data_IF_801404805693
#
_entry.id   IF_801404805693
#
_cell.length_a   1.000
_cell.length_b   1.000
_cell.length_c   1.000
_cell.angle_alpha   90.00
_cell.angle_beta   90.00
_cell.angle_gamma   90.00
#
_symmetry.space_group_name_H-M   'P 1'
#
loop_
_entity.id
_entity.type
_entity.pdbx_description
1 polymer ?
#
# COMPACT_ATOMS: atom_id res chain seq x y z
N UNK A 1 4.02 17.25 22.12
CA UNK A 1 4.58 15.89 22.74
C UNK A 1 3.68 15.58 23.99
N UNK A 2 3.03 14.72 24.16
CA UNK A 2 2.26 14.34 25.16
C UNK A 2 2.64 14.30 26.63
N UNK A 3 2.23 14.18 27.73
CA UNK A 3 2.95 14.18 28.86
C UNK A 3 2.12 13.27 29.65
N UNK A 4 2.80 12.43 30.44
CA UNK A 4 1.89 11.58 31.62
C UNK A 4 1.14 12.57 32.38
N UNK A 5 -0.20 12.31 32.92
CA UNK A 5 -0.87 13.11 34.12
C UNK A 5 -0.10 13.31 35.30
N UNK A 6 0.11 11.55 35.38
CA UNK A 6 0.17 10.87 36.59
C UNK A 6 1.35 11.00 37.35
N UNK A 7 2.64 11.41 35.78
CA UNK A 7 3.96 11.00 36.56
C UNK A 7 5.08 11.79 35.73
N UNK A 8 4.08 12.82 34.80
CA UNK A 8 5.20 13.86 33.81
C UNK A 8 6.07 12.78 32.84
N UNK A 9 5.95 11.84 32.52
CA UNK A 9 6.29 10.98 31.77
C UNK A 9 6.27 10.81 30.62
N UNK A 10 7.14 10.67 29.08
CA UNK A 10 6.23 10.81 27.60
C UNK A 10 4.91 10.19 27.53
N UNK A 11 4.25 10.15 26.91
CA UNK A 11 3.46 9.39 26.52
C UNK A 11 3.71 8.89 24.78
N UNK A 12 3.37 7.41 24.55
CA UNK A 12 3.74 7.49 23.13
C UNK A 12 2.25 6.38 22.59
N UNK A 13 1.94 6.42 21.36
CA UNK A 13 0.60 4.84 21.25
C UNK A 13 1.24 4.30 21.43
N UNK A 14 0.98 3.02 22.16
CA UNK A 14 0.76 1.25 21.73
C UNK A 14 -0.25 0.95 21.00
N UNK A 15 0.21 0.15 20.21
CA UNK A 15 -0.01 -0.76 19.26
C UNK A 15 -1.21 -2.21 19.70
N UNK A 16 -0.28 -1.98 20.68
CA UNK A 16 -0.74 -3.87 20.95
C UNK A 16 -1.93 -3.32 22.19
N UNK A 17 -2.26 -2.12 22.69
CA UNK A 17 -3.50 -1.93 23.91
C UNK A 17 -4.04 -0.64 22.69
N UNK A 18 -4.27 -0.26 21.87
CA UNK A 18 -4.43 0.64 20.96
C UNK A 18 -5.29 2.33 21.82
N UNK A 19 -4.06 2.36 23.25
CA UNK A 19 -4.17 3.20 24.17
C UNK A 19 -2.68 4.01 23.73
N UNK A 20 -2.58 5.29 24.77
CA UNK A 20 -1.55 5.71 25.23
C UNK A 20 -0.59 5.44 26.13
N UNK A 21 0.50 4.79 25.99
CA UNK A 21 1.24 4.01 27.04
C UNK A 21 2.39 5.41 27.82
N UNK A 22 2.42 5.37 29.01
CA UNK A 22 3.17 5.99 29.65
C UNK A 22 4.32 5.23 29.97
N UNK A 23 5.60 5.54 29.13
CA UNK A 23 7.12 4.65 29.47
C UNK A 23 7.91 4.32 30.82
N UNK A 24 6.97 5.57 31.50
CA UNK A 24 7.40 5.75 32.55
C UNK A 24 6.79 4.91 33.71
N UNK A 25 5.50 4.88 33.82
CA UNK A 25 4.64 4.67 35.49
C UNK A 25 3.72 3.12 34.22
N UNK A 26 3.82 2.94 32.88
CA UNK A 26 2.77 1.81 32.38
C UNK A 26 1.51 2.23 32.44
N UNK A 27 1.13 3.35 32.87
CA UNK A 27 -0.69 3.76 32.84
C UNK A 27 -1.28 3.92 31.78
N UNK A 28 -2.07 3.66 30.95
CA UNK A 28 -2.60 3.94 29.69
C UNK A 28 -3.50 4.81 29.68
N UNK A 29 -3.70 5.43 28.50
CA UNK A 29 -4.74 6.14 28.49
C UNK A 29 -5.58 6.41 27.55
N UNK A 30 -6.40 7.09 27.41
CA UNK A 30 -7.36 6.89 25.72
C UNK A 30 -7.13 8.19 25.09
N UNK A 31 -6.47 7.76 23.87
CA UNK A 31 -5.89 8.89 22.88
C UNK A 31 -6.88 10.38 22.79
N UNK A 32 -8.34 9.93 23.01
CA UNK A 32 -9.17 11.18 22.71
C UNK A 32 -9.44 11.50 24.13
N UNK A 33 -8.96 11.39 25.01
CA UNK A 33 -9.05 11.93 26.08
C UNK A 33 -7.83 13.14 26.54
N UNK A 34 -6.69 12.78 25.88
CA UNK A 34 -5.45 13.70 26.36
C UNK A 34 -5.24 14.94 25.50
N UNK A 35 -6.44 15.35 25.13
CA UNK A 35 -6.64 17.16 24.92
C UNK A 35 -7.95 17.85 25.14
N UNK A 36 -8.83 16.74 26.05
CA UNK A 36 -10.20 17.79 26.89
C UNK A 36 -9.19 18.90 27.81
N UNK A 37 -9.83 20.23 26.72
CA UNK A 37 -9.45 21.25 27.19
C UNK A 37 -7.82 22.40 26.75
N UNK A 38 -7.53 21.63 25.60
CA UNK A 38 -7.43 22.72 24.56
C UNK A 38 -8.24 23.08 23.31
N UNK A 39 -9.02 23.96 23.31
CA UNK A 39 -9.80 24.89 22.18
C UNK A 39 -9.32 24.44 20.98
N UNK A 40 -7.98 23.73 20.66
CA UNK A 40 -7.42 23.08 19.79
C UNK A 40 -8.31 22.20 18.99
N UNK A 41 -9.56 21.56 19.36
CA UNK A 41 -10.81 20.48 18.93
C UNK A 41 -11.20 20.84 17.55
N UNK A 42 -11.35 22.29 17.87
CA UNK A 42 -12.44 23.16 16.35
C UNK A 42 -11.08 23.82 15.02
N UNK A 43 -9.99 23.86 15.42
CA UNK A 43 -9.19 24.34 14.32
C UNK A 43 -8.79 23.66 13.40
N UNK A 44 -9.26 23.82 12.33
CA UNK A 44 -8.43 23.18 10.63
C UNK A 44 -6.89 22.51 10.84
N UNK A 45 -6.34 23.14 11.25
CA UNK A 45 -5.27 22.91 11.47
C UNK A 45 -4.64 22.71 12.51
N UNK A 46 -3.25 22.24 13.09
CA UNK A 46 -2.44 21.62 14.04
C UNK A 46 -1.28 21.71 13.79
N UNK A 47 -0.34 22.08 15.16
CA UNK A 47 1.39 22.83 14.94
C UNK A 47 1.90 21.28 15.09
N UNK A 48 2.90 21.28 13.57
CA UNK A 48 4.05 19.95 13.75
C UNK A 48 4.68 20.36 13.26
N UNK A 49 6.14 19.40 13.89
CA UNK A 49 7.75 19.94 13.08
C UNK A 49 7.85 19.08 12.00
N UNK A 50 8.46 19.94 11.07
CA UNK A 50 8.33 19.09 9.89
C UNK A 50 10.24 19.12 9.54
N UNK A 51 10.77 17.85 9.17
CA UNK A 51 11.57 17.30 9.06
C UNK A 51 12.13 17.40 7.89
N UNK A 52 13.11 18.40 7.33
CA UNK A 52 13.42 18.43 5.12
C UNK A 52 14.41 17.50 5.12
N UNK A 53 14.67 16.49 4.20
CA UNK A 53 15.95 15.51 3.94
C UNK A 53 16.67 16.80 2.48
N UNK A 54 17.99 17.05 3.03
CA UNK A 54 18.37 17.93 2.07
C UNK A 54 19.11 17.09 1.17
N UNK A 55 19.12 15.90 0.96
CA UNK A 55 19.64 14.95 -0.04
C UNK A 55 18.25 14.14 -1.05
N UNK A 56 16.81 14.41 -0.76
CA UNK A 56 15.78 13.79 -1.44
C UNK A 56 14.78 14.96 -1.55
N UNK A 57 14.58 15.87 -0.51
CA UNK A 57 13.57 16.77 -0.24
C UNK A 57 12.71 16.37 0.24
N UNK A 58 12.55 14.63 0.55
CA UNK A 58 11.68 14.63 1.22
C UNK A 58 10.97 15.24 2.87
N UNK A 59 9.98 15.72 3.20
CA UNK A 59 9.44 16.11 4.06
C UNK A 59 9.06 14.91 5.19
N UNK A 60 9.04 15.15 6.44
CA UNK A 60 8.55 14.31 7.41
C UNK A 60 8.26 15.18 8.63
N UNK A 61 6.78 14.62 8.83
CA UNK A 61 6.49 15.37 9.96
C UNK A 61 6.10 14.57 11.99
N UNK A 62 6.58 15.23 12.35
CA UNK A 62 6.54 14.52 14.15
C UNK A 62 5.53 15.38 14.94
N UNK A 63 5.23 14.97 16.01
CA UNK A 63 4.73 15.79 17.01
C UNK A 63 5.58 16.22 17.90
N UNK A 64 6.68 15.38 17.84
CA UNK A 64 7.70 15.34 18.75
C UNK A 64 8.91 15.64 18.20
N UNK A 65 9.23 16.52 18.92
CA UNK A 65 10.59 17.11 19.07
C UNK A 65 12.29 16.55 18.45
N UNK A 66 11.54 15.07 18.45
CA UNK A 66 13.00 14.14 18.57
C UNK A 66 14.01 14.47 17.11
N UNK A 67 14.79 14.59 17.11
CA UNK A 67 16.05 15.21 16.32
C UNK A 67 16.33 13.07 15.04
N UNK A 68 15.48 13.69 13.75
CA UNK A 68 15.77 12.49 12.60
C UNK A 68 17.14 12.23 12.71
N UNK A 69 17.34 11.05 12.76
CA UNK A 69 19.11 11.15 12.54
C UNK A 69 19.34 10.15 11.76
N UNK A 70 18.49 9.97 10.58
CA UNK A 70 18.21 9.70 9.22
C UNK A 70 17.01 10.14 8.28
N UNK A 71 17.12 9.83 6.91
CA UNK A 71 15.29 10.28 6.26
C UNK A 71 14.64 9.12 5.86
N UNK A 72 13.62 8.69 6.31
CA UNK A 72 13.19 7.74 6.21
C UNK A 72 13.10 7.02 4.63
N UNK A 73 12.68 8.21 3.42
CA UNK A 73 12.83 7.90 2.31
C UNK A 73 14.15 7.27 1.36
N UNK A 74 15.04 8.45 1.91
CA UNK A 74 16.39 7.69 0.56
C UNK A 74 17.50 6.96 1.82
N UNK A 75 16.89 7.10 2.82
CA UNK A 75 18.59 6.50 3.51
C UNK A 75 19.46 7.13 4.01
N UNK A 76 19.64 8.57 3.55
CA UNK A 76 20.38 9.59 4.37
C UNK A 76 20.98 9.34 5.57
N UNK A 77 21.94 8.89 6.76
CA UNK A 77 22.02 9.60 7.61
C UNK A 77 22.80 10.88 7.48
N UNK A 78 21.84 12.09 7.46
CA UNK A 78 21.88 13.22 7.63
C UNK A 78 21.03 14.16 8.69
N UNK A 79 21.60 15.08 9.22
CA UNK A 79 21.11 15.52 10.28
C UNK A 79 20.02 16.41 8.60
N UNK A 80 18.36 16.29 9.71
CA UNK A 80 17.44 17.18 8.82
C UNK A 80 16.89 18.08 9.18
N UNK A 81 16.44 19.03 8.45
CA UNK A 81 16.24 20.52 8.52
C UNK A 81 15.02 20.66 9.22
N UNK A 82 14.47 21.22 10.55
CA UNK A 82 13.21 20.97 11.04
C UNK A 82 12.81 22.66 10.92
N UNK A 83 11.48 22.64 11.26
CA UNK A 83 10.46 23.98 11.14
C UNK A 83 9.65 23.91 11.74
N UNK A 84 8.98 24.41 12.48
CA UNK A 84 7.13 24.34 13.00
C UNK A 84 6.63 24.93 12.21
N UNK A 85 5.76 24.22 11.63
CA UNK A 85 4.35 24.48 10.14
C UNK A 85 3.55 24.19 10.74
N UNK A 86 2.23 24.99 10.13
CA UNK A 86 0.62 24.24 10.94
C UNK A 86 0.28 23.66 9.40
N UNK A 87 -0.19 22.49 9.68
CA UNK A 87 -0.64 21.40 8.63
C UNK A 87 -2.25 21.27 8.56
N UNK A 88 -2.78 20.98 8.13
CA UNK A 88 -4.07 21.03 7.74
C UNK A 88 -4.17 19.37 8.46
N UNK A 89 -5.44 19.85 9.92
CA UNK A 89 -5.46 18.21 10.18
C UNK A 89 -6.29 17.18 9.52
N UNK A 90 -6.38 16.15 9.65
CA UNK A 90 -6.61 15.06 9.06
C UNK A 90 -7.91 15.11 9.40
N UNK A 91 -9.11 14.66 8.69
CA UNK A 91 -10.53 14.18 9.00
C UNK A 91 -10.60 12.53 10.14
N UNK A 92 -9.32 11.61 9.48
CA UNK A 92 -9.23 10.55 10.06
C UNK A 92 -8.02 9.76 9.86
N UNK A 93 -7.91 8.89 10.68
CA UNK A 93 -6.88 8.26 10.92
C UNK A 93 -7.01 6.53 10.97
N UNK A 94 -6.34 5.32 10.22
CA UNK A 94 -6.36 4.01 10.43
C UNK A 94 -5.08 4.12 11.63
N UNK A 95 -5.11 3.58 12.62
CA UNK A 95 -4.23 3.45 13.88
C UNK A 95 -3.80 2.24 13.31
N UNK A 96 -1.92 1.99 13.71
CA UNK A 96 -1.21 1.31 13.37
C UNK A 96 -1.84 -0.31 13.84
N UNK A 97 -2.04 -1.32 13.40
CA UNK A 97 -2.50 -2.63 13.98
C UNK A 97 -1.21 -3.97 14.00
N UNK A 98 -0.18 -3.47 13.67
CA UNK A 98 0.62 -4.31 13.27
C UNK A 98 1.73 -3.74 14.14
N UNK A 99 2.57 -4.73 15.28
CA UNK A 99 3.54 -4.39 15.85
C UNK A 99 4.77 -4.18 14.66
N UNK A 100 5.91 -3.47 15.11
CA UNK A 100 7.45 -3.38 14.77
C UNK A 100 7.97 -4.89 14.39
N UNK A 101 7.86 -5.61 15.55
CA UNK A 101 7.87 -6.97 15.47
C UNK A 101 7.12 -7.58 14.60
N UNK A 102 5.98 -8.01 14.43
CA UNK A 102 4.81 -8.19 13.41
C UNK A 102 5.50 -8.05 11.79
N UNK A 103 6.06 -6.53 11.78
CA UNK A 103 6.57 -6.26 10.37
C UNK A 103 7.86 -6.92 9.98
N UNK A 104 8.65 -6.89 11.14
CA UNK A 104 9.68 -7.75 10.93
C UNK A 104 9.89 -9.02 10.29
N UNK A 105 9.06 -9.70 11.27
CA UNK A 105 8.40 -11.05 10.78
C UNK A 105 7.73 -11.53 8.99
N UNK A 106 7.37 -10.76 8.86
CA UNK A 106 6.38 -10.88 7.69
C UNK A 106 7.48 -10.12 6.82
N UNK A 107 8.20 -9.30 6.99
CA UNK A 107 9.65 -8.67 5.88
C UNK A 107 10.74 -10.39 5.85
N UNK A 108 10.81 -10.94 7.20
CA UNK A 108 11.68 -12.27 7.30
C UNK A 108 10.98 -13.14 6.39
N UNK A 109 9.84 -13.34 6.34
CA UNK A 109 9.03 -14.90 5.47
C UNK A 109 8.79 -14.43 4.21
N UNK A 110 9.26 -13.17 3.83
CA UNK A 110 9.17 -12.76 2.71
C UNK A 110 10.76 -12.66 1.67
N UNK A 111 11.97 -12.84 2.73
CA UNK A 111 13.67 -12.57 2.94
C UNK A 111 14.04 -14.14 2.28
N UNK A 112 12.67 -14.76 3.08
CA UNK A 112 13.37 -16.04 2.78
C UNK A 112 13.03 -16.94 1.33
N UNK A 113 12.41 -16.42 0.74
CA UNK A 113 11.92 -16.60 -0.42
C UNK A 113 12.88 -15.88 -1.41
N UNK A 114 13.35 -14.85 -1.46
CA UNK A 114 14.45 -14.09 -1.81
C UNK A 114 15.60 -14.44 -1.91
N UNK A 115 16.04 -15.44 -2.73
CA UNK A 115 17.31 -16.18 -2.87
C UNK A 115 18.39 -15.31 -3.47
N UNK A 116 18.15 -14.54 -4.29
CA UNK A 116 19.29 -13.18 -5.00
C UNK A 116 19.11 -11.79 -4.20
N UNK A 117 18.44 -11.66 -3.45
CA UNK A 117 18.63 -10.57 -2.92
C UNK A 117 19.84 -10.24 -1.79
N UNK A 118 20.71 -9.42 -1.62
CA UNK A 118 22.14 -9.15 -0.46
C UNK A 118 21.85 -9.39 0.27
N UNK A 119 22.77 -9.82 0.87
CA UNK A 119 22.71 -10.61 2.26
C UNK A 119 22.71 -9.33 3.58
N UNK A 120 22.81 -8.38 3.34
CA UNK A 120 22.75 -6.73 3.86
C UNK A 120 21.05 -7.25 3.92
N UNK A 121 20.57 -6.73 3.28
CA UNK A 121 18.86 -6.57 3.08
C UNK A 121 18.46 -8.07 4.41
N UNK A 122 19.20 -9.08 4.95
CA UNK A 122 18.60 -10.27 5.82
C UNK A 122 19.19 -9.70 7.39
N UNK A 123 19.82 -8.92 7.57
CA UNK A 123 20.64 -8.41 8.60
C UNK A 123 19.98 -8.35 9.71
N UNK A 124 20.12 -8.69 11.01
CA UNK A 124 19.20 -7.96 12.05
C UNK A 124 19.22 -6.68 12.32
N UNK A 125 20.40 -6.02 12.23
CA UNK A 125 20.49 -4.62 12.64
C UNK A 125 20.28 -3.82 11.03
N UNK A 126 20.28 -4.01 9.90
CA UNK A 126 19.28 -3.41 8.91
C UNK A 126 17.69 -3.82 9.30
N UNK A 127 16.81 -4.69 9.29
CA UNK A 127 15.65 -4.97 9.72
C UNK A 127 14.88 -4.03 11.04
N UNK A 128 16.04 -3.91 12.14
CA UNK A 128 15.48 -3.26 12.82
C UNK A 128 15.53 -1.69 12.59
N UNK A 129 16.17 -1.69 11.12
CA UNK A 129 15.85 0.40 11.27
C UNK A 129 14.35 0.51 10.41
N UNK A 130 13.46 -0.45 10.49
CA UNK A 130 11.86 -0.05 9.96
C UNK A 130 11.69 0.56 11.19
N UNK A 131 10.77 1.64 10.19
CA UNK A 131 10.13 2.61 11.24
C UNK A 131 8.53 3.20 10.67
N UNK A 132 7.67 3.49 11.64
CA UNK A 132 6.46 3.70 11.28
C UNK A 132 6.26 5.12 10.64
N UNK A 133 5.62 5.04 9.75
CA UNK A 133 5.29 6.50 9.46
C UNK A 133 3.72 6.11 8.92
N UNK A 134 2.94 7.38 9.06
CA UNK A 134 1.40 7.67 8.50
C UNK A 134 1.60 8.43 7.20
N UNK A 135 1.08 7.75 6.20
CA UNK A 135 0.90 8.00 4.86
C UNK A 135 -0.09 8.88 4.76
N UNK A 136 0.08 10.33 4.07
CA UNK A 136 -1.29 11.00 3.83
C UNK A 136 -2.26 10.45 2.34
N UNK A 137 -3.17 9.95 2.49
CA UNK A 137 -4.26 9.41 1.48
C UNK A 137 -5.49 10.14 1.40
N UNK A 138 -5.98 9.96 0.26
CA UNK A 138 -7.37 11.17 -0.07
C UNK A 138 -8.51 9.72 0.06
N UNK A 139 -9.62 9.79 0.93
CA UNK A 139 -10.51 8.69 0.23
C UNK A 139 -11.94 9.75 0.14
N UNK A 140 -12.15 9.07 -0.97
CA UNK A 140 -13.23 9.12 -2.00
C UNK A 140 -14.70 8.83 -1.68
N UNK A 141 -15.56 9.20 -1.00
CA UNK A 141 -16.54 8.97 -1.07
C UNK A 141 -17.79 8.69 -2.12
N UNK A 142 -18.13 7.69 -3.01
CA UNK A 142 -18.88 7.89 -4.12
C UNK A 142 -20.21 7.36 -4.22
N UNK A 143 -21.08 8.14 -5.29
CA UNK A 143 -22.33 7.20 -4.95
C UNK A 143 -23.23 7.13 -6.10
N UNK A 144 -23.47 6.11 -6.44
CA UNK A 144 -24.52 5.95 -7.88
C UNK A 144 -26.12 5.99 -7.68
N UNK A 145 -26.61 6.58 -7.88
CA UNK A 145 -28.03 6.54 -7.64
C UNK A 145 -28.78 6.81 -8.99
N UNK A 146 -30.15 5.86 -9.68
CA UNK A 146 -31.06 6.41 -10.23
C UNK A 146 -31.56 4.86 -10.93
N UNK A 147 -32.40 5.21 -11.87
CA UNK A 147 -32.98 4.19 -13.05
C UNK A 147 -31.60 4.00 -13.93
N UNK A 148 -31.26 2.28 -14.01
CA UNK A 148 -30.44 2.12 -15.30
C UNK A 148 -31.21 0.90 -16.06
N UNK A 149 -30.62 0.78 -17.01
CA UNK A 149 -31.07 -0.09 -18.02
C UNK A 149 -30.05 -0.77 -19.08
N UNK A 150 -29.57 -1.95 -18.51
CA UNK A 150 -28.64 -2.97 -19.02
C UNK A 150 -29.08 -3.78 -20.12
N UNK A 151 -28.42 -4.36 -20.68
CA UNK A 151 -28.63 -5.24 -21.73
C UNK A 151 -28.00 -6.52 -21.45
N UNK A 152 -28.99 -7.57 -21.33
CA UNK A 152 -28.69 -9.09 -20.59
C UNK A 152 -28.70 -10.12 -22.32
N UNK A 153 -28.38 -11.14 -22.72
CA UNK A 153 -28.32 -12.10 -23.10
C UNK A 153 -28.43 -13.73 -22.75
N UNK A 154 -29.21 -14.49 -23.26
CA UNK A 154 -29.27 -15.89 -22.83
C UNK A 154 -28.81 -16.71 -24.00
N UNK A 155 -28.35 -17.53 -24.30
CA UNK A 155 -27.95 -18.32 -25.46
C UNK A 155 -27.78 -19.88 -25.31
N UNK A 156 -28.96 -20.49 -25.84
CA UNK A 156 -29.14 -21.88 -25.79
C UNK A 156 -28.95 -22.47 -27.27
N UNK A 157 -27.93 -23.80 -27.07
CA UNK A 157 -28.12 -24.84 -28.67
C UNK A 157 -28.80 -25.59 -28.72
N UNK A 158 -29.02 -25.94 -30.25
CA UNK A 158 -30.37 -26.65 -29.86
C UNK A 158 -29.70 -27.20 -31.34
N UNK A 159 -28.85 -28.63 -31.51
CA UNK A 159 -28.35 -28.94 -32.73
C UNK A 159 -26.97 -28.32 -33.43
N UNK A 160 -27.35 -27.96 -33.97
CA UNK A 160 -26.34 -26.85 -34.83
C UNK A 160 -26.40 -25.32 -34.96
N UNK A 161 -27.87 -24.80 -34.46
CA UNK A 161 -27.95 -23.67 -34.35
C UNK A 161 -27.91 -23.30 -32.37
N UNK A 162 -27.28 -22.28 -32.24
CA UNK A 162 -27.33 -20.85 -31.03
C UNK A 162 -28.58 -20.38 -31.40
N UNK A 163 -29.27 -19.75 -30.75
CA UNK A 163 -30.49 -19.16 -30.01
C UNK A 163 -29.93 -18.60 -29.33
N UNK A 164 -30.08 -16.85 -29.57
CA UNK A 164 -29.39 -16.21 -28.14
C UNK A 164 -30.65 -14.63 -28.28
N UNK A 165 -31.54 -15.40 -26.71
CA UNK A 165 -32.06 -14.33 -26.40
C UNK A 165 -31.97 -13.12 -25.99
N UNK A 166 -32.44 -11.86 -26.29
CA UNK A 166 -32.26 -10.32 -25.55
C UNK A 166 -32.70 -9.73 -24.72
N UNK A 167 -32.05 -9.56 -23.45
CA UNK A 167 -33.48 -8.82 -22.66
C UNK A 167 -32.58 -7.47 -22.08
N UNK A 168 -33.83 -7.03 -21.80
CA UNK A 168 -33.74 -5.33 -20.88
C UNK A 168 -33.51 -5.58 -19.34
N UNK A 169 -33.04 -5.08 -19.23
CA UNK A 169 -32.63 -5.48 -17.26
C UNK A 169 -32.47 -3.99 -16.82
N UNK A 170 -33.96 -3.91 -15.91
CA UNK A 170 -34.67 -3.00 -15.69
C UNK A 170 -34.09 -2.77 -14.36
N UNK A 171 -33.12 -1.75 -14.12
CA UNK A 171 -32.72 -1.62 -12.46
C UNK A 171 -32.82 -0.58 -11.48
N UNK A 172 -32.95 0.15 -10.47
CA UNK A 172 -33.06 1.39 -9.67
C UNK A 172 -31.36 0.81 -8.79
N UNK A 173 -30.34 1.66 -9.11
CA UNK A 173 -28.89 1.59 -8.53
C UNK A 173 -29.02 3.05 -7.40
N UNK A 174 -28.69 2.23 -6.22
CA UNK A 174 -28.21 2.68 -4.91
C UNK A 174 -27.00 1.97 -4.37
N UNK A 175 -26.02 2.37 -4.98
CA UNK A 175 -24.73 2.10 -4.57
C UNK A 175 -23.67 3.11 -4.20
N UNK A 176 -23.31 3.28 -2.82
CA UNK A 176 -22.18 3.61 -1.78
C UNK A 176 -20.80 3.20 -1.62
N UNK A 177 -19.82 3.98 -2.61
CA UNK A 177 -18.54 3.52 -2.37
C UNK A 177 -17.70 4.22 -1.37
N UNK A 178 -17.39 3.61 0.05
CA UNK A 178 -17.15 4.77 0.69
C UNK A 178 -15.51 3.98 0.96
N UNK A 179 -14.56 5.39 0.82
CA UNK A 179 -12.95 4.91 1.10
C UNK A 179 -12.31 4.83 0.26
N UNK A 180 -13.17 4.80 -1.11
CA UNK A 180 -11.62 4.68 -2.45
C UNK A 180 -10.46 5.72 -2.12
N UNK A 181 -9.35 4.90 -2.11
CA UNK A 181 -8.01 5.82 -1.25
C UNK A 181 -7.03 5.58 -2.66
N UNK A 182 -6.69 6.81 -2.62
CA UNK A 182 -5.30 7.41 -3.81
C UNK A 182 -4.14 7.97 -2.57
N UNK A 183 -2.89 7.64 -2.56
CA UNK A 183 -1.68 8.19 -2.01
C UNK A 183 -2.08 9.77 -1.98
N UNK A 184 -1.22 10.32 -1.13
CA UNK A 184 -1.81 11.90 -1.54
C UNK A 184 0.19 12.70 -1.34
N UNK A 185 0.95 11.55 -1.32
CA UNK A 185 2.65 11.94 -1.43
C UNK A 185 3.41 11.89 -2.50
N UNK A 186 3.45 12.70 -3.19
CA UNK A 186 4.91 12.57 -4.40
C UNK A 186 6.18 11.93 -4.02
N UNK A 187 6.80 11.84 -2.30
CA UNK A 187 7.66 10.93 -1.62
C UNK A 187 7.20 9.42 -1.57
N UNK A 188 5.99 8.97 -1.91
CA UNK A 188 5.86 7.62 -1.77
C UNK A 188 5.35 7.53 -3.06
N UNK A 189 5.96 6.37 -3.72
CA UNK A 189 6.06 5.73 -5.29
C UNK A 189 4.99 5.03 -5.17
N UNK A 190 3.75 5.25 -6.25
CA UNK A 190 2.23 4.73 -6.33
C UNK A 190 2.38 3.23 -6.36
N UNK A 191 3.48 2.55 -7.09
CA UNK A 191 3.15 1.52 -7.16
C UNK A 191 3.17 0.56 -5.72
N UNK A 192 4.26 1.68 -4.78
CA UNK A 192 4.20 0.66 -3.85
C UNK A 192 2.93 1.03 -2.49
N UNK A 193 2.39 1.89 -3.13
CA UNK A 193 1.30 2.40 -2.76
C UNK A 193 -0.12 1.08 -2.57
N UNK A 194 0.02 0.87 -3.93
CA UNK A 194 -1.01 -0.24 -4.30
C UNK A 194 -0.67 -1.25 -3.86
N UNK A 195 0.92 -1.89 -4.09
CA UNK A 195 1.39 -2.79 -3.57
C UNK A 195 1.38 -3.24 -2.61
N UNK A 196 1.06 -2.29 -1.49
CA UNK A 196 0.69 -2.59 0.32
C UNK A 196 -1.14 -2.49 0.77
N UNK A 197 -1.52 -2.49 -0.93
CA UNK A 197 -3.31 -2.16 -0.83
C UNK A 197 -3.67 -3.48 -0.64
N UNK A 198 -4.88 -3.54 0.12
CA UNK A 198 -5.93 -2.48 0.49
C UNK A 198 -6.02 -2.51 1.99
N UNK A 199 -6.22 -0.78 2.34
CA UNK A 199 -6.72 -0.84 3.45
C UNK A 199 -8.34 -0.89 3.97
N UNK A 200 -8.44 -1.69 5.38
CA UNK A 200 -9.51 -1.71 5.58
C UNK A 200 -10.10 -0.76 6.26
N UNK A 201 -11.09 0.25 5.59
CA UNK A 201 -11.41 1.65 5.83
C UNK A 201 -12.82 1.08 6.48
N UNK A 202 -12.80 0.32 7.25
CA UNK A 202 -14.01 0.53 8.33
C UNK A 202 -13.42 0.77 9.36
N UNK A 203 -12.08 0.09 9.79
CA UNK A 203 -11.20 0.52 11.06
C UNK A 203 -10.58 1.99 10.81
N UNK A 204 -11.40 2.96 10.25
CA UNK A 204 -11.48 4.49 10.71
C UNK A 204 -11.71 5.00 11.46
N UNK A 205 -10.79 5.92 12.67
CA UNK A 205 -10.72 6.22 13.54
C UNK A 205 -10.84 7.72 13.04
N UNK A 206 -11.57 9.01 14.13
CA UNK A 206 -11.49 10.12 14.07
C UNK A 206 -9.84 10.61 14.62
N UNK A 207 -9.46 11.70 13.47
CA UNK A 207 -7.91 11.65 13.83
C UNK A 207 -7.73 13.03 15.46
N UNK A 208 -6.62 12.26 16.33
CA UNK A 208 -6.19 12.81 17.10
C UNK A 208 -4.90 13.28 16.96
N UNK A 209 -3.84 14.08 16.88
CA UNK A 209 -2.61 14.08 17.04
C UNK A 209 -1.99 12.94 18.12
N UNK A 210 -2.53 12.85 19.13
CA UNK A 210 -2.11 11.75 19.92
C UNK A 210 -1.53 10.65 18.99
N UNK A 211 -2.10 10.06 17.98
CA UNK A 211 -1.62 9.01 17.58
C UNK A 211 -1.22 8.69 16.58
N UNK A 212 0.22 10.26 16.27
CA UNK A 212 1.07 10.65 16.01
C UNK A 212 2.28 10.29 16.59
N UNK A 213 2.32 10.06 17.93
CA UNK A 213 2.95 9.84 19.21
C UNK A 213 3.94 8.49 19.32
N UNK A 214 5.07 8.60 18.85
CA UNK A 214 6.16 7.84 18.37
C UNK A 214 6.12 7.06 17.05
N UNK A 215 5.49 7.80 16.23
CA UNK A 215 5.43 7.47 14.97
C UNK A 215 5.92 9.21 13.89
N UNK A 216 6.09 8.78 13.06
CA UNK A 216 6.75 9.95 11.73
C UNK A 216 4.87 10.05 10.96
N UNK A 217 5.03 11.33 10.11
CA UNK A 217 3.80 11.33 9.20
C UNK A 217 4.58 12.03 8.35
N UNK A 218 3.78 12.16 6.97
CA UNK A 218 4.20 12.48 5.68
C UNK A 218 3.17 13.58 5.34
N UNK A 219 3.22 14.62 4.54
CA UNK A 219 2.72 15.53 4.06
C UNK A 219 2.11 15.40 2.87
N UNK A 220 1.07 16.10 2.82
CA UNK A 220 0.17 15.38 1.64
C UNK A 220 0.36 17.38 1.10
N UNK A 221 1.37 16.23 -0.53
CA UNK A 221 1.26 17.77 -1.59
C UNK A 221 0.83 17.41 -2.66
N UNK A 222 0.13 16.45 -2.93
CA UNK A 222 -1.17 16.12 -3.94
C UNK A 222 -2.22 16.22 -3.65
N UNK A 223 -2.47 17.04 -4.65
CA UNK A 223 -4.25 17.48 -4.57
C UNK A 223 -4.84 16.36 -4.82
N UNK A 224 -6.61 16.75 -4.42
CA UNK A 224 -7.26 15.26 -4.42
C UNK A 224 -8.59 15.58 -5.62
N UNK A 225 -7.93 16.59 -6.51
CA UNK A 225 -8.22 16.71 -7.90
C UNK A 225 -7.84 15.55 -8.61
N UNK A 226 -6.46 15.34 -7.98
CA UNK A 226 -5.93 14.60 -9.59
C UNK A 226 -6.30 12.77 -9.65
N UNK A 227 -6.95 12.43 -8.79
CA UNK A 227 -7.59 10.99 -8.73
C UNK A 227 -9.00 10.86 -8.77
N UNK A 228 -9.96 12.38 -9.09
CA UNK A 228 -11.42 12.14 -8.93
C UNK A 228 -11.57 10.91 -10.04
N UNK A 229 -10.60 11.20 -10.91
CA UNK A 229 -12.00 9.88 -12.08
C UNK A 229 -11.30 8.55 -12.24
N UNK A 230 -9.83 8.98 -11.32
CA UNK A 230 -9.65 6.86 -11.27
C UNK A 230 -10.66 6.38 -9.98
N UNK A 231 -10.68 7.44 -9.07
CA UNK A 231 -11.97 6.89 -8.05
C UNK A 231 -13.50 6.78 -8.34
N UNK A 232 -13.87 7.61 -9.71
CA UNK A 232 -14.90 7.11 -10.30
C UNK A 232 -15.01 5.64 -10.95
N UNK A 233 -13.79 5.73 -11.97
CA UNK A 233 -13.67 4.54 -12.56
C UNK A 233 -13.44 3.11 -11.53
N UNK A 234 -12.78 2.98 -10.56
CA UNK A 234 -12.66 1.92 -9.84
C UNK A 234 -14.29 1.77 -8.86
N UNK A 235 -14.90 2.46 -8.79
CA UNK A 235 -16.39 2.49 -8.36
C UNK A 235 -17.07 2.17 -9.75
N UNK A 236 -16.92 2.54 -10.93
CA UNK A 236 -17.46 1.94 -12.15
C UNK A 236 -17.34 0.25 -12.48
N UNK A 237 -15.73 0.30 -11.82
CA UNK A 237 -15.11 -1.56 -12.16
C UNK A 237 -15.93 -2.13 -10.65
N UNK A 238 -16.29 -2.32 -9.74
CA UNK A 238 -16.80 -2.99 -8.73
C UNK A 238 -18.06 -2.61 -8.87
N UNK A 239 -19.11 -2.12 -9.41
CA UNK A 239 -20.37 -1.81 -10.08
C UNK A 239 -20.69 -2.94 -11.24
N UNK A 240 -19.76 -2.75 -11.95
CA UNK A 240 -19.49 -3.56 -13.64
C UNK A 240 -19.58 -5.13 -12.45
N UNK A 241 -18.33 -5.89 -11.91
CA UNK A 241 -18.56 -6.39 -11.56
C UNK A 241 -19.74 -7.48 -10.60
N UNK A 242 -20.21 -6.56 -9.46
CA UNK A 242 -21.33 -6.57 -8.79
C UNK A 242 -22.27 -7.13 -9.32
N UNK A 243 -22.60 -6.20 -10.47
CA UNK A 243 -23.72 -6.49 -11.43
C UNK A 243 -23.48 -7.44 -12.62
N UNK A 244 -22.60 -7.92 -13.21
CA UNK A 244 -22.13 -8.99 -13.98
C UNK A 244 -22.56 -10.31 -12.66
N UNK A 245 -21.89 -10.52 -11.26
CA UNK A 245 -22.18 -11.28 -10.86
C UNK A 245 -23.64 -11.52 -9.96
N UNK A 246 -24.86 -10.90 -10.18
CA UNK A 246 -25.68 -10.67 -9.37
C UNK A 246 -27.08 -10.65 -10.18
N UNK A 247 -27.08 -11.04 -11.66
CA UNK A 247 -28.32 -11.02 -12.59
C UNK A 247 -29.12 -11.76 -12.02
N UNK A 248 -30.76 -11.45 -11.29
CA UNK A 248 -31.33 -12.30 -10.96
C UNK A 248 -32.24 -13.02 -12.10
N UNK A 249 -31.75 -12.84 -13.30
CA UNK A 249 -32.26 -13.77 -13.77
C UNK A 249 -31.21 -15.27 -14.52
N UNK A 250 -31.40 -16.06 -13.80
CA UNK A 250 -30.78 -17.36 -14.26
C UNK A 250 -30.80 -17.67 -15.80
N UNK A 251 -29.11 -17.71 -15.68
CA UNK A 251 -28.42 -18.30 -17.20
C UNK A 251 -28.19 -17.07 -18.47
N UNK A 252 -28.86 -16.05 -17.94
CA UNK A 252 -28.38 -14.49 -18.52
C UNK A 252 -27.04 -14.00 -18.06
N UNK A 253 -26.36 -13.64 -19.54
CA UNK A 253 -25.26 -12.85 -18.98
C UNK A 253 -25.08 -11.22 -19.45
N UNK A 254 -24.16 -10.36 -18.96
CA UNK A 254 -24.47 -9.19 -19.50
C UNK A 254 -23.78 -9.24 -20.70
N UNK A 255 -24.44 -8.02 -21.66
CA UNK A 255 -24.09 -7.69 -22.91
C UNK A 255 -23.30 -6.45 -23.08
N UNK A 256 -23.11 -6.17 -22.09
CA UNK A 256 -22.82 -5.10 -21.96
C UNK A 256 -21.12 -5.04 -21.29
N UNK A 257 -20.50 -3.80 -22.19
CA UNK A 257 -19.06 -3.71 -21.84
C UNK A 257 -18.92 -2.68 -20.62
N UNK A 258 -18.05 -2.58 -20.08
CA UNK A 258 -17.29 -1.91 -18.49
C UNK A 258 -17.79 -0.54 -18.87
N UNK A 259 -17.25 -0.22 -19.76
CA UNK A 259 -17.34 1.55 -20.18
C UNK A 259 -18.48 1.66 -20.48
N UNK A 260 -19.82 0.59 -20.80
CA UNK A 260 -20.88 1.04 -21.16
C UNK A 260 -21.58 1.09 -19.75
N UNK A 261 -21.19 0.25 -18.98
CA UNK A 261 -21.99 0.36 -17.46
C UNK A 261 -21.46 1.59 -16.97
N UNK A 262 -19.91 2.27 -16.73
CA UNK A 262 -19.83 2.84 -16.36
C UNK A 262 -20.43 4.81 -16.86
N UNK A 263 -20.44 4.56 -18.05
CA UNK A 263 -21.06 5.25 -18.50
C UNK A 263 -22.80 5.70 -17.83
N UNK A 264 -23.19 4.85 -17.90
CA UNK A 264 -24.77 4.32 -17.27
C UNK A 264 -25.07 4.77 -15.89
N UNK A 265 -24.21 4.82 -15.29
CA UNK A 265 -24.33 4.52 -13.71
C UNK A 265 -24.12 5.60 -13.02
N UNK A 266 -23.84 6.86 -13.83
CA UNK A 266 -24.17 8.33 -13.23
C UNK A 266 -23.19 8.39 -11.80
N UNK A 267 -21.93 8.06 -11.64
CA UNK A 267 -21.08 8.04 -10.03
C UNK A 267 -20.77 9.43 -9.78
N UNK A 268 -21.14 9.84 -9.03
CA UNK A 268 -21.14 11.48 -8.41
C UNK A 268 -19.71 11.29 -6.90
N UNK A 269 -18.65 12.03 -7.06
CA UNK A 269 -18.16 11.89 -5.58
C UNK A 269 -18.94 12.69 -4.70
N UNK A 270 -19.54 12.69 -3.89
CA UNK A 270 -20.07 13.03 -2.34
C UNK A 270 -19.29 13.69 -1.68
N UNK A 271 -17.97 13.69 -1.13
CA UNK A 271 -16.80 13.86 -0.49
C UNK A 271 -15.61 13.14 -0.48
N UNK A 272 -14.82 13.89 -0.53
CA UNK A 272 -13.52 13.62 0.04
C UNK A 272 -12.27 14.13 1.57
N UNK A 273 -12.20 12.84 2.07
CA UNK A 273 -11.72 12.77 2.96
C UNK A 273 -10.09 12.89 2.97
N UNK A 274 -9.53 13.83 4.09
CA UNK A 274 -7.75 13.96 3.90
C UNK A 274 -7.61 12.89 5.20
N UNK A 275 -7.22 11.93 5.08
CA UNK A 275 -6.64 10.23 5.99
C UNK A 275 -5.33 9.91 6.27
N UNK A 276 -4.65 9.41 7.80
CA UNK A 276 -3.48 8.92 7.32
C UNK A 276 -3.44 7.49 7.88
N UNK A 277 -2.88 6.60 7.06
CA UNK A 277 -2.59 5.25 6.64
C UNK A 277 -1.33 5.03 7.47
N UNK A 278 -1.46 4.02 8.52
CA UNK A 278 -0.09 2.98 8.65
C UNK A 278 0.77 2.55 7.90
N UNK A 279 2.11 3.06 7.64
CA UNK A 279 2.85 1.93 7.13
C UNK A 279 4.41 2.03 7.94
N UNK A 280 4.36 1.23 7.66
CA UNK A 280 5.85 0.07 7.92
C UNK A 280 7.45 0.71 6.80
N UNK A 281 8.05 1.41 7.30
CA UNK A 281 9.22 1.71 5.70
C UNK A 281 10.33 1.32 6.51
N UNK A 282 11.11 0.84 5.55
CA UNK A 282 12.75 0.51 5.66
C UNK A 282 13.16 0.91 3.91
N UNK A 283 14.04 1.92 4.04
CA UNK A 283 15.15 2.01 2.77
C UNK A 283 16.26 1.50 2.49
N UNK A 284 16.68 1.25 1.86
CA UNK A 284 18.18 0.54 1.81
C UNK A 284 18.83 1.67 0.31
N UNK A 285 19.85 1.81 0.98
CA UNK A 285 20.30 2.79 -0.05
C UNK A 285 22.21 1.92 -0.30
N UNK A 286 22.48 1.90 -1.51
CA UNK A 286 23.60 1.51 -2.78
C UNK A 286 23.98 2.32 -2.99
N UNK A 287 25.11 2.93 -3.11
CA UNK A 287 25.33 3.75 -3.96
C UNK A 287 24.50 5.02 -4.21
N UNK A 288 23.83 5.33 -5.44
CA UNK A 288 22.99 5.89 -6.22
C UNK A 288 21.48 5.09 -6.18
N UNK A 289 21.60 3.82 -5.84
CA UNK A 289 20.09 3.25 -5.93
C UNK A 289 19.68 3.37 -5.01
N UNK A 290 18.59 3.40 -4.41
CA UNK A 290 17.19 3.30 -3.00
C UNK A 290 16.59 2.13 -3.34
N UNK A 291 16.21 1.54 -2.48
CA UNK A 291 15.32 0.58 -2.36
C UNK A 291 14.52 0.23 -1.33
N UNK A 292 13.47 0.18 -1.58
CA UNK A 292 12.19 0.50 -0.70
C UNK A 292 12.19 -1.47 -0.13
N UNK A 293 11.44 -1.36 1.23
CA UNK A 293 10.77 -2.40 1.61
C UNK A 293 9.49 -1.49 2.46
N UNK A 294 8.46 -1.78 2.29
CA UNK A 294 6.93 -1.47 3.07
C UNK A 294 6.39 -2.53 3.38
N UNK A 295 5.60 -2.29 4.64
CA UNK A 295 4.26 -3.20 5.37
C UNK A 295 3.62 -2.46 5.60
N UNK A 296 2.38 -2.77 4.91
CA UNK A 296 1.04 -2.38 5.54
C UNK A 296 0.47 -2.50 7.01
N UNK A 297 1.22 -0.92 7.87
CA UNK A 297 0.70 -1.00 9.00
C UNK A 297 -0.40 -1.90 9.97
N UNK A 298 -1.52 -1.68 9.24
CA UNK A 298 -3.00 -2.35 9.17
C UNK A 298 -2.93 -4.24 9.28
N UNK A 299 -2.80 -4.37 8.07
CA UNK A 299 -2.87 -6.11 7.41
C UNK A 299 -1.48 -6.71 7.74
N UNK A 300 -0.54 -6.02 7.48
CA UNK A 300 0.80 -6.54 7.37
C UNK A 300 1.56 -7.46 5.96
N UNK A 301 0.47 -6.37 4.73
CA UNK A 301 1.10 -6.99 3.64
C UNK A 301 2.17 -6.08 3.25
N UNK A 302 3.40 -7.09 2.68
CA UNK A 302 4.43 -6.53 2.55
C UNK A 302 4.96 -6.23 0.82
N UNK A 303 5.48 -4.90 0.51
CA UNK A 303 5.96 -4.79 -0.78
C UNK A 303 7.50 -4.31 -0.49
N UNK A 304 8.48 -5.04 -1.60
CA UNK A 304 10.00 -4.49 -1.37
C UNK A 304 10.53 -4.30 -2.69
N UNK A 305 10.88 -3.39 -3.16
CA UNK A 305 11.87 -3.47 -4.30
C UNK A 305 13.15 -3.86 -3.35
N UNK A 306 13.50 -5.34 -4.30
CA UNK A 306 14.75 -6.25 -3.74
C UNK A 306 15.84 -5.99 -4.49
N UNK A 307 16.83 -6.00 -4.47
CA UNK A 307 17.98 -5.59 -5.35
C UNK A 307 18.46 -6.91 -5.65
N UNK A 308 18.85 -6.98 -6.81
CA UNK A 308 19.09 -8.77 -7.09
C UNK A 308 21.36 -8.58 -7.07
N UNK A 309 21.24 -9.19 -6.43
CA UNK A 309 22.71 -9.87 -5.85
C UNK A 309 23.78 -10.70 -7.23
N UNK A 310 24.30 -9.25 -8.26
CA UNK A 310 24.85 -9.94 -9.32
C UNK A 310 25.59 -11.38 -9.26
N UNK A 311 26.51 -11.08 -8.53
CA UNK A 311 27.43 -12.39 -8.07
C UNK A 311 26.59 -14.03 -7.07
N UNK A 312 25.38 -13.87 -6.68
CA UNK A 312 24.47 -14.21 -6.65
C UNK A 312 23.70 -15.11 -7.43
N UNK A 313 23.12 -14.10 -8.32
CA UNK A 313 22.55 -14.77 -9.57
C UNK A 313 23.43 -15.13 -10.90
N UNK A 314 24.66 -14.39 -11.29
CA UNK A 314 25.53 -16.21 -11.86
C UNK A 314 25.84 -17.18 -11.31
N UNK A 315 25.68 -17.30 -9.96
CA UNK A 315 26.54 -18.79 -9.16
C UNK A 315 24.98 -19.40 -9.31
N UNK A 316 23.66 -18.80 -9.04
CA UNK A 316 22.23 -19.93 -8.86
C UNK A 316 21.99 -20.35 -10.25
N UNK A 317 22.18 -19.30 -11.24
CA UNK A 317 22.44 -19.81 -12.68
C UNK A 317 22.82 -20.74 -13.40
N UNK A 318 24.20 -21.00 -12.85
CA UNK A 318 25.35 -22.12 -12.96
C UNK A 318 25.05 -23.05 -12.59
N UNK A 319 24.86 -23.21 -11.14
CA UNK A 319 23.99 -24.17 -9.94
C UNK A 319 22.82 -24.65 -11.03
N UNK A 320 21.69 -24.26 -11.61
CA UNK A 320 20.76 -24.71 -12.56
C UNK A 320 20.96 -25.08 -13.87
N UNK A 321 21.75 -24.37 -14.54
CA UNK A 321 22.20 -24.73 -15.82
C UNK A 321 23.04 -25.81 -15.81
N UNK A 322 24.21 -25.98 -15.15
CA UNK A 322 25.25 -26.92 -15.16
C UNK A 322 24.30 -28.44 -15.10
N UNK A 323 23.28 -28.54 -14.31
CA UNK A 323 22.79 -30.23 -14.08
C UNK A 323 21.86 -30.13 -15.42
N UNK A 324 21.43 -29.01 -15.86
CA UNK A 324 20.42 -29.08 -17.48
C UNK A 324 21.27 -29.79 -18.28
N UNK A 325 22.31 -28.48 -18.66
CA UNK A 325 23.22 -28.96 -19.74
C UNK A 325 24.01 -30.37 -19.82
N UNK A 326 24.37 -30.83 -19.02
CA UNK A 326 24.76 -32.61 -18.26
C UNK A 326 23.75 -33.52 -19.07
N UNK A 327 22.50 -33.08 -18.76
CA UNK A 327 21.74 -34.10 -18.55
C UNK A 327 20.83 -34.14 -20.10
N UNK A 328 20.88 -32.74 -20.77
CA UNK A 328 20.85 -32.32 -21.66
C UNK A 328 21.52 -33.32 -23.04
N UNK A 329 22.88 -33.31 -23.18
CA UNK A 329 23.99 -34.08 -23.18
C UNK A 329 23.99 -35.45 -23.00
N UNK A 330 23.23 -35.91 -21.95
CA UNK A 330 23.17 -37.65 -21.59
C UNK A 330 21.86 -38.25 -22.69
N UNK A 331 20.85 -37.24 -22.56
CA UNK A 331 19.63 -37.69 -23.37
C UNK A 331 19.50 -37.46 -24.88
N UNK A 332 20.53 -36.39 -25.05
CA UNK A 332 20.10 -36.33 -26.58
C UNK A 332 21.17 -36.00 -27.68
N UNK A 333 21.75 -36.33 -28.45
CA UNK A 333 23.13 -36.14 -29.06
C UNK A 333 22.90 -34.80 -30.01
N UNK A 334 22.67 -33.76 -28.89
CA UNK A 334 22.71 -32.13 -29.64
C UNK A 334 24.03 -31.60 -30.21
N UNK A 335 23.83 -31.19 -31.16
CA UNK A 335 25.22 -30.12 -31.43
C UNK A 335 26.03 -29.32 -30.50
N UNK A 336 26.79 -29.20 -29.41
CA UNK A 336 27.15 -27.85 -28.74
C UNK A 336 26.81 -26.53 -28.83
N UNK A 337 26.52 -26.38 -30.44
CA UNK A 337 26.14 -24.74 -30.33
C UNK A 337 24.52 -25.07 -30.10
N UNK A 338 23.55 -25.99 -30.22
CA UNK A 338 22.42 -26.07 -30.11
C UNK A 338 21.99 -26.28 -28.93
N UNK A 339 22.42 -27.13 -27.95
CA UNK A 339 22.38 -27.35 -26.41
C UNK A 339 22.82 -26.04 -25.87
N UNK A 340 23.70 -25.48 -26.22
CA UNK A 340 24.18 -23.45 -25.73
C UNK A 340 23.27 -22.84 -25.85
N UNK A 341 22.24 -22.68 -27.08
CA UNK A 341 21.50 -21.75 -27.02
C UNK A 341 19.78 -22.56 -26.17
N UNK A 342 19.48 -23.63 -26.27
CA UNK A 342 18.60 -23.88 -25.71
C UNK A 342 18.69 -23.81 -24.01
N UNK A 343 19.91 -23.92 -23.47
CA UNK A 343 19.94 -23.98 -21.91
C UNK A 343 20.32 -22.22 -21.87
N UNK A 344 20.41 -21.55 -22.59
CA UNK A 344 20.58 -19.90 -22.51
C UNK A 344 18.96 -19.36 -22.64
N UNK A 345 17.87 -20.10 -23.16
CA UNK A 345 16.61 -19.86 -23.71
C UNK A 345 16.20 -20.11 -22.25
N UNK A 346 16.46 -21.22 -21.80
CA UNK A 346 15.40 -21.79 -20.61
C UNK A 346 16.52 -20.95 -19.05
N UNK A 347 17.02 -20.44 -19.54
CA UNK A 347 18.06 -19.78 -18.36
C UNK A 347 16.84 -18.21 -18.21
N UNK A 348 17.06 -17.78 -19.63
CA UNK A 348 15.98 -16.34 -19.93
C UNK A 348 14.61 -16.61 -19.15
N UNK A 349 14.22 -17.87 -19.31
CA UNK A 349 13.07 -18.09 -18.93
C UNK A 349 12.60 -18.15 -17.85
N UNK A 350 13.32 -18.57 -16.66
CA UNK A 350 13.45 -18.97 -15.98
C UNK A 350 13.55 -17.51 -14.91
N UNK A 351 14.72 -16.84 -15.50
CA UNK A 351 14.74 -14.94 -15.33
C UNK A 351 13.60 -14.37 -15.45
N UNK A 352 12.84 -14.52 -16.44
CA UNK A 352 11.65 -13.50 -16.24
C UNK A 352 10.67 -14.01 -15.55
N UNK A 353 10.80 -15.47 -15.12
CA UNK A 353 9.86 -15.95 -14.10
C UNK A 353 9.70 -15.85 -13.19
N UNK A 354 11.36 -15.49 -12.72
CA UNK A 354 11.48 -15.64 -11.32
C UNK A 354 11.41 -14.03 -10.88
N UNK A 355 11.87 -13.35 -12.10
CA UNK A 355 11.58 -11.88 -11.69
C UNK A 355 10.08 -11.30 -11.34
N UNK A 356 8.86 -11.91 -12.38
CA UNK A 356 7.66 -11.63 -12.66
C UNK A 356 6.96 -12.11 -10.82
N UNK A 357 7.63 -13.03 -10.25
CA UNK A 357 7.61 -13.94 -9.08
C UNK A 357 8.04 -12.53 -7.61
N UNK A 358 8.91 -11.58 -7.93
CA UNK A 358 9.53 -10.99 -7.25
C UNK A 358 8.56 -9.25 -6.81
N UNK A 359 7.83 -8.99 -8.19
CA UNK A 359 6.71 -8.22 -8.23
C UNK A 359 5.73 -8.78 -7.85
N UNK A 360 5.02 -9.96 -7.32
CA UNK A 360 4.06 -9.97 -6.71
C UNK A 360 4.12 -9.50 -5.24
#
# INVERSE_FOLDING_TARGET
MYQCPNCGGRLIFDISSQSMLCEHCNTHYNPYKLGEGNSAEESKEYDVTVFKCPQCGGEIMSTDNTIADFCSFCGASTVLESRISKELRPGYIIPFSKTKQDCKNQYKKMMKRAWFAPKELKDEKYIDGFRGIYMPYWAYHVSQKGPVVLRGEKSKRRGDYIYTDHFNINGDMDCQYKGISFDASSSFDDNISEAIAPYDVKNMAGFTPAFLSGFYADTADVGCDVYMNDAIDMAGEETYDYVSNNIPLGGVSLHETESTIKSKCNAVIESVDRTLYPVWFLSYRNRDRVAYATVNGQTGKVSADLPVSVGRYFAGSALLAVPIFILLNMFFTLRPKVTLNVVAVIALITIILYLSLIHI
#
